data_IF_136212048420
#
_entry.id   IF_136212048420
#
_cell.length_a   1.000
_cell.length_b   1.000
_cell.length_c   1.000
_cell.angle_alpha   90.00
_cell.angle_beta   90.00
_cell.angle_gamma   90.00
#
_symmetry.space_group_name_H-M   'P 1'
#
loop_
_entity.id
_entity.type
_entity.pdbx_description
1 polymer ?
#
# COMPACT_ATOMS: atom_id res chain seq x y z
N UNK A 1 21.47 -5.73 -2.23
CA UNK A 1 19.93 -5.56 -2.24
C UNK A 1 20.03 -5.82 -3.68
N UNK A 2 19.74 -7.14 -4.35
CA UNK A 2 19.31 -7.28 -5.86
C UNK A 2 17.54 -7.22 -6.13
N UNK A 3 16.57 -7.95 -5.98
CA UNK A 3 15.60 -7.93 -5.36
C UNK A 3 14.69 -7.51 -4.69
N UNK A 4 14.09 -6.65 -4.12
CA UNK A 4 13.21 -6.70 -2.84
C UNK A 4 11.95 -6.20 -3.59
N UNK A 5 11.26 -6.55 -2.42
CA UNK A 5 9.95 -6.40 -2.17
C UNK A 5 9.57 -5.88 -0.87
N UNK A 6 9.04 -4.32 -0.83
CA UNK A 6 8.90 -4.27 0.39
C UNK A 6 6.93 -3.92 0.79
N UNK A 7 6.60 -4.79 1.64
CA UNK A 7 5.23 -5.28 1.84
C UNK A 7 4.81 -4.38 3.51
N UNK A 8 3.32 -4.35 3.18
CA UNK A 8 2.48 -3.53 4.37
C UNK A 8 2.15 -5.15 5.22
N UNK A 9 2.59 -5.18 6.49
CA UNK A 9 2.14 -6.08 7.50
C UNK A 9 0.65 -6.66 7.75
N UNK A 10 0.37 -5.33 7.78
CA UNK A 10 -0.97 -4.86 8.61
C UNK A 10 -2.10 -4.15 7.91
N UNK A 11 -2.31 -3.09 8.39
CA UNK A 11 -3.29 -2.37 7.35
C UNK A 11 -3.44 -1.26 7.03
N UNK A 12 -1.90 -1.23 6.46
CA UNK A 12 -1.45 -0.19 5.71
C UNK A 12 -1.32 0.89 7.23
N UNK A 13 -0.88 2.28 6.05
CA UNK A 13 -0.10 3.03 7.16
C UNK A 13 0.76 2.74 8.40
N UNK A 14 2.04 1.69 8.08
CA UNK A 14 3.04 1.44 8.66
C UNK A 14 4.14 2.19 8.83
N UNK A 15 4.26 3.05 7.91
CA UNK A 15 5.33 3.94 7.56
C UNK A 15 6.16 3.63 6.37
N UNK A 16 5.52 2.50 5.35
CA UNK A 16 6.51 2.00 4.72
C UNK A 16 6.92 3.10 3.78
N UNK A 17 6.45 4.35 3.51
CA UNK A 17 7.16 5.18 2.66
C UNK A 17 8.56 5.57 3.25
N UNK A 18 9.00 5.63 4.49
CA UNK A 18 10.16 6.08 5.13
C UNK A 18 11.11 4.68 4.68
N UNK A 19 11.05 3.74 4.41
CA UNK A 19 11.91 2.85 4.21
C UNK A 19 12.03 2.61 2.52
N UNK A 20 10.95 2.49 1.85
CA UNK A 20 10.90 3.13 0.49
C UNK A 20 11.96 4.07 0.09
N UNK A 21 11.88 5.20 1.02
CA UNK A 21 12.69 6.25 0.32
C UNK A 21 14.08 6.13 0.46
N UNK A 22 14.57 4.76 1.28
CA UNK A 22 15.84 4.76 1.81
C UNK A 22 16.18 3.94 0.53
N UNK A 23 15.84 3.04 0.66
CA UNK A 23 15.64 1.54 -0.68
C UNK A 23 15.78 2.27 -1.77
N UNK A 24 15.14 3.19 -2.32
CA UNK A 24 14.92 3.67 -3.39
C UNK A 24 16.48 4.94 -4.24
N UNK A 25 16.93 5.23 -3.22
CA UNK A 25 18.07 6.11 -3.03
C UNK A 25 19.14 5.19 -3.83
N UNK A 26 19.33 4.02 -3.86
CA UNK A 26 20.34 2.86 -3.95
C UNK A 26 19.31 2.12 -4.89
N UNK A 27 18.64 1.98 -5.41
CA UNK A 27 17.59 1.41 -6.32
C UNK A 27 18.08 1.96 -8.15
N UNK A 28 18.44 0.77 -8.74
CA UNK A 28 18.13 1.21 -10.49
C UNK A 28 17.09 1.73 -11.21
N UNK A 29 15.71 0.34 -10.60
CA UNK A 29 14.46 0.75 -10.96
C UNK A 29 13.77 0.09 -9.73
N UNK A 30 12.68 1.10 -9.79
CA UNK A 30 11.31 0.99 -8.98
C UNK A 30 10.43 1.02 -9.37
N UNK A 31 9.70 -0.03 -9.00
CA UNK A 31 7.98 -0.62 -9.62
C UNK A 31 7.20 -0.77 -9.06
N UNK A 32 5.90 0.02 -9.16
CA UNK A 32 4.74 -0.34 -8.72
C UNK A 32 3.96 -1.17 -9.27
N UNK A 33 3.38 -2.31 -8.67
CA UNK A 33 2.68 -3.29 -9.29
C UNK A 33 1.22 -3.31 -8.86
N UNK A 34 0.54 -2.97 -8.18
CA UNK A 34 -0.54 -2.59 -7.75
C UNK A 34 -1.66 -1.74 -7.34
N UNK A 35 -2.85 -1.22 -7.40
CA UNK A 35 -3.81 -0.46 -6.55
C UNK A 35 -3.62 0.61 -7.63
N UNK A 36 -3.28 1.62 -7.84
CA UNK A 36 -3.65 2.60 -8.53
C UNK A 36 -3.45 4.53 -7.37
N UNK A 37 -4.03 5.21 -7.82
CA UNK A 37 -4.24 7.02 -7.34
C UNK A 37 -4.60 6.86 -5.67
N UNK A 38 -5.29 5.51 -5.21
CA UNK A 38 -5.73 5.61 -4.15
C UNK A 38 -4.33 5.92 -3.15
N UNK A 39 -3.47 5.23 -3.09
CA UNK A 39 -2.55 4.94 -2.50
C UNK A 39 -1.43 6.65 -3.01
N UNK A 40 -0.81 7.17 -1.55
CA UNK A 40 -0.72 7.96 -1.35
C UNK A 40 0.67 7.84 -0.56
N UNK A 41 1.61 8.37 -0.98
CA UNK A 41 3.12 8.64 -0.36
C UNK A 41 3.38 9.80 -0.13
N UNK A 42 4.31 10.53 0.60
CA UNK A 42 4.35 11.82 0.63
C UNK A 42 5.93 11.62 0.91
N UNK A 43 7.10 12.20 -0.24
CA UNK A 43 8.17 12.54 0.01
C UNK A 43 8.55 14.23 0.33
N UNK A 44 9.73 13.76 1.08
CA UNK A 44 10.15 15.14 1.57
C UNK A 44 11.72 15.52 0.75
N UNK A 45 11.65 16.53 -0.37
CA UNK A 45 13.01 17.23 -0.91
C UNK A 45 13.78 18.67 -0.41
N UNK A 46 14.37 18.86 -0.15
CA UNK A 46 15.02 20.33 0.43
C UNK A 46 13.54 21.02 1.12
N UNK A 47 13.36 20.21 1.90
CA UNK A 47 11.93 20.77 2.73
C UNK A 47 10.61 20.83 2.13
N UNK A 48 10.52 20.38 1.19
CA UNK A 48 9.17 20.57 0.32
C UNK A 48 8.78 19.20 0.14
N UNK A 49 7.08 19.06 0.19
CA UNK A 49 6.76 17.80 0.33
C UNK A 49 5.45 17.97 -0.95
N UNK A 50 6.17 16.79 -1.40
CA UNK A 50 5.46 16.14 -2.42
C UNK A 50 4.64 14.99 -2.37
N UNK A 51 3.62 14.76 -2.77
CA UNK A 51 2.36 14.00 -2.58
C UNK A 51 2.12 13.16 -4.09
N UNK A 52 3.35 11.85 -3.84
CA UNK A 52 2.82 11.21 -5.30
C UNK A 52 1.75 9.83 -4.65
N UNK A 53 1.00 9.20 -6.16
CA UNK A 53 0.51 8.44 -5.97
C UNK A 53 0.02 7.75 -6.90
N UNK A 54 0.92 7.19 -8.19
CA UNK A 54 1.08 6.56 -9.24
C UNK A 54 2.70 6.73 -9.14
N UNK A 55 3.10 7.49 -9.29
CA UNK A 55 4.53 7.91 -9.72
C UNK A 55 5.43 6.64 -8.66
N UNK A 56 6.41 6.29 -8.78
CA UNK A 56 6.97 5.26 -7.85
C UNK A 56 8.63 6.29 -7.33
N UNK A 57 8.83 6.50 -6.01
CA UNK A 57 9.60 6.79 -5.25
C UNK A 57 10.84 7.15 -5.53
N UNK A 58 11.29 6.45 -7.08
CA UNK A 58 12.81 6.44 -7.26
C UNK A 58 12.81 7.72 -8.13
N UNK A 59 11.52 8.28 -8.52
CA UNK A 59 11.63 9.55 -9.03
C UNK A 59 12.50 10.59 -9.08
N UNK A 60 12.95 10.95 -7.72
CA UNK A 60 13.96 11.83 -6.93
C UNK A 60 15.25 11.34 -7.35
N UNK A 61 15.62 10.55 -8.08
CA UNK A 61 16.79 10.15 -8.43
C UNK A 61 16.80 9.95 -9.80
N UNK A 62 17.62 10.67 -10.46
CA UNK A 62 17.49 11.31 -11.85
C UNK A 62 17.82 9.59 -12.53
N UNK A 63 18.80 8.51 -12.24
CA UNK A 63 19.21 7.68 -12.75
C UNK A 63 18.50 6.35 -12.45
N UNK A 64 17.26 6.53 -11.71
CA UNK A 64 16.55 5.70 -11.08
C UNK A 64 15.33 5.70 -12.72
N UNK A 65 15.12 4.05 -13.11
CA UNK A 65 13.67 4.32 -14.07
C UNK A 65 12.75 3.62 -13.27
N UNK A 66 11.70 4.78 -13.32
CA UNK A 66 10.35 4.54 -12.39
C UNK A 66 9.46 3.92 -12.83
N UNK A 67 8.89 2.35 -12.81
CA UNK A 67 7.96 2.09 -13.65
C UNK A 67 6.38 1.80 -12.49
N UNK A 68 5.35 2.24 -13.86
CA UNK A 68 4.32 1.95 -12.98
C UNK A 68 4.25 0.29 -13.95
N UNK A 69 3.74 -0.31 -13.52
CA UNK A 69 3.35 -1.75 -14.13
C UNK A 69 2.35 -2.02 -14.12
N UNK A 70 1.99 -3.30 -14.95
CA UNK A 70 1.11 -3.99 -15.50
C UNK A 70 -0.41 -4.33 -14.35
N UNK A 71 -0.17 -4.05 -13.21
CA UNK A 71 -0.94 -4.69 -12.08
C UNK A 71 -1.77 -3.27 -11.57
N UNK A 72 -1.28 -2.06 -12.00
CA UNK A 72 -1.89 -0.93 -11.41
C UNK A 72 -3.01 -0.73 -12.20
N UNK A 73 -4.36 0.07 -11.74
CA UNK A 73 -5.33 0.85 -12.44
C UNK A 73 -4.90 2.31 -12.65
N UNK A 74 -4.53 2.55 -14.02
CA UNK A 74 -3.94 3.77 -14.45
C UNK A 74 -4.98 4.81 -14.84
N UNK A 75 -5.06 6.47 -14.18
CA UNK A 75 -5.17 7.42 -14.11
C UNK A 75 -4.64 8.64 -14.73
N UNK A 76 -4.84 8.64 -16.16
CA UNK A 76 -4.04 9.54 -16.86
C UNK A 76 -4.16 10.86 -16.22
N UNK A 77 -5.34 11.55 -16.02
CA UNK A 77 -5.38 12.75 -15.21
C UNK A 77 -4.54 13.13 -13.89
N UNK A 78 -4.63 12.23 -13.51
CA UNK A 78 -3.96 12.45 -11.70
C UNK A 78 -2.39 12.04 -11.96
N UNK A 79 -2.13 11.22 -13.29
CA UNK A 79 -0.61 11.07 -13.36
C UNK A 79 -0.14 12.09 -14.00
N UNK A 80 -0.64 13.12 -15.01
CA UNK A 80 -0.05 14.13 -15.17
C UNK A 80 -0.30 15.70 -14.65
N UNK A 81 -0.81 15.56 -13.22
CA UNK A 81 -1.24 16.47 -12.63
C UNK A 81 0.44 16.32 -11.69
N UNK A 82 0.37 15.07 -11.13
CA UNK A 82 2.00 14.41 -10.69
C UNK A 82 2.77 14.80 -11.18
N UNK A 83 2.69 14.62 -13.38
CA UNK A 83 4.19 15.30 -13.67
C UNK A 83 4.10 16.89 -13.47
N UNK A 84 3.25 17.18 -13.64
CA UNK A 84 3.34 18.72 -14.35
C UNK A 84 3.85 19.16 -12.49
N UNK A 85 3.52 18.86 -11.02
CA UNK A 85 4.21 19.14 -9.92
C UNK A 85 5.35 18.49 -9.94
N UNK A 86 5.68 17.60 -10.11
CA UNK A 86 7.14 17.67 -10.30
C UNK A 86 8.44 18.13 -11.27
N UNK A 87 7.72 18.50 -12.41
CA UNK A 87 8.58 19.26 -13.65
C UNK A 87 8.75 20.64 -12.78
N UNK A 88 7.48 21.17 -12.61
CA UNK A 88 7.44 22.55 -11.95
C UNK A 88 8.72 22.89 -10.65
N UNK A 89 8.82 21.59 -10.52
CA UNK A 89 9.98 21.66 -9.07
C UNK A 89 11.50 21.54 -9.48
N UNK A 90 11.51 21.19 -11.19
CA UNK A 90 13.03 20.62 -11.44
C UNK A 90 12.99 19.71 -11.54
N UNK A 91 12.00 18.45 -11.03
CA UNK A 91 12.17 17.15 -11.28
C UNK A 91 11.90 16.81 -12.54
N UNK A 92 13.53 15.92 -13.27
CA UNK A 92 12.66 14.94 -14.65
C UNK A 92 11.93 14.00 -14.06
N UNK A 93 10.98 13.93 -15.46
CA UNK A 93 9.87 12.76 -15.21
C UNK A 93 10.35 11.59 -16.41
N UNK A 94 11.47 12.01 -17.16
CA UNK A 94 11.75 11.17 -18.26
C UNK A 94 11.86 9.76 -18.18
N UNK A 95 12.35 9.53 -17.01
CA UNK A 95 12.97 8.15 -16.56
C UNK A 95 11.87 6.97 -15.78
N UNK A 96 10.46 7.46 -16.16
CA UNK A 96 9.00 6.94 -15.95
C UNK A 96 8.74 5.73 -17.06
N UNK A 97 8.22 4.72 -17.32
CA UNK A 97 7.71 3.80 -17.53
C UNK A 97 6.28 3.33 -17.31
N UNK A 98 5.21 3.19 -18.54
CA UNK A 98 3.80 3.22 -18.11
C UNK A 98 3.73 1.77 -19.02
N UNK A 99 3.34 0.77 -18.44
CA UNK A 99 3.13 -0.50 -18.65
C UNK A 99 1.85 -0.51 -20.18
N UNK A 100 2.47 -1.01 -21.07
CA UNK A 100 1.14 -1.26 -22.73
C UNK A 100 0.24 -1.71 -21.60
N UNK A 101 -0.24 -2.85 -20.74
CA UNK A 101 -1.29 -3.77 -20.23
C UNK A 101 -2.00 -3.40 -18.94
N UNK A 102 -1.44 -1.76 -18.59
CA UNK A 102 -2.16 -1.41 -17.54
C UNK A 102 -3.66 -1.17 -18.08
N UNK A 103 -4.55 -1.26 -16.79
CA UNK A 103 -6.12 -0.92 -17.61
C UNK A 103 -6.25 0.77 -17.29
N UNK A 104 -6.83 1.46 -17.46
CA UNK A 104 -7.20 3.06 -17.90
C UNK A 104 -8.12 3.18 -16.68
N UNK A 105 -8.19 4.04 -15.72
CA UNK A 105 -9.19 4.35 -15.30
C UNK A 105 -10.47 5.68 -16.03
N UNK A 106 -11.39 5.58 -16.20
CA UNK A 106 -11.94 6.47 -16.85
C UNK A 106 -13.01 7.28 -15.89
N UNK A 107 -13.67 8.61 -16.16
CA UNK A 107 -14.87 8.99 -15.52
C UNK A 107 -15.84 7.81 -14.82
N UNK A 108 -16.36 7.17 -15.73
CA UNK A 108 -17.64 6.32 -15.46
C UNK A 108 -16.89 5.79 -14.20
N UNK A 109 -15.98 5.36 -14.24
CA UNK A 109 -15.28 4.32 -12.85
C UNK A 109 -15.37 5.29 -11.58
N UNK A 110 -15.24 6.32 -11.38
CA UNK A 110 -15.15 7.48 -10.27
C UNK A 110 -16.29 7.44 -10.32
N UNK A 111 -17.40 7.48 -11.55
CA UNK A 111 -19.08 8.05 -10.68
C UNK A 111 -19.46 6.69 -9.99
N UNK A 112 -19.38 5.75 -11.03
CA UNK A 112 -19.59 4.05 -10.43
C UNK A 112 -19.25 3.79 -8.92
N UNK A 113 -18.04 3.79 -8.08
CA UNK A 113 -17.54 3.66 -7.16
C UNK A 113 -17.93 4.70 -5.90
N UNK A 114 -18.58 5.97 -6.69
CA UNK A 114 -19.17 6.85 -5.79
C UNK A 114 -21.19 6.37 -5.29
N UNK A 115 -21.86 6.10 -6.69
CA UNK A 115 -23.15 5.40 -6.60
C UNK A 115 -23.10 4.37 -6.15
N UNK A 116 -22.58 3.31 -6.07
CA UNK A 116 -22.45 2.02 -5.24
C UNK A 116 -21.89 2.12 -4.12
N UNK A 117 -21.22 3.40 -3.57
CA UNK A 117 -20.93 3.65 -2.23
C UNK A 117 -22.13 3.93 -1.50
N UNK A 118 -22.67 4.55 -2.00
CA UNK A 118 -23.91 5.38 -1.98
C UNK A 118 -25.45 4.23 -1.89
N UNK A 119 -25.34 3.31 -2.75
CA UNK A 119 -26.39 2.54 -2.70
C UNK A 119 -26.16 1.39 -1.37
N UNK A 120 -25.14 1.79 -1.04
CA UNK A 120 -24.58 0.40 0.16
C UNK A 120 -25.54 1.36 1.95
N UNK A 121 -25.90 2.37 1.81
CA UNK A 121 -26.62 2.98 2.98
C UNK A 121 -25.34 2.83 3.83
N UNK A 122 -26.09 2.65 4.93
CA UNK A 122 -25.28 1.75 6.62
C UNK A 122 -24.13 1.30 6.33
N UNK A 123 -23.72 0.11 4.97
CA UNK A 123 -23.11 -0.84 4.71
C UNK A 123 -21.77 -0.53 3.93
N UNK A 124 -21.50 0.72 4.20
CA UNK A 124 -20.16 0.99 3.90
C UNK A 124 -19.31 0.66 4.11
N UNK A 125 -18.51 0.30 2.71
CA UNK A 125 -16.72 0.15 2.72
C UNK A 125 -16.32 1.06 3.13
N UNK A 126 -16.28 2.52 2.83
CA UNK A 126 -15.34 3.70 2.76
C UNK A 126 -14.07 3.49 1.94
N UNK A 127 -14.80 3.52 0.76
CA UNK A 127 -13.96 3.76 -1.05
C UNK A 127 -13.44 5.04 -0.89
N UNK A 128 -12.44 5.62 -1.60
CA UNK A 128 -11.99 6.47 -1.72
C UNK A 128 -12.42 7.55 -3.26
N UNK A 129 -13.31 6.62 -3.45
CA UNK A 129 -13.81 7.53 -4.94
C UNK A 129 -12.85 7.49 -5.93
N UNK A 130 -12.36 7.05 -5.85
CA UNK A 130 -11.54 6.85 -7.08
C UNK A 130 -11.34 5.99 -8.73
N UNK A 131 -12.19 5.14 -8.32
CA UNK A 131 -13.03 4.46 -9.57
C UNK A 131 -11.83 3.17 -9.70
N UNK A 132 -11.07 2.85 -8.56
CA UNK A 132 -10.13 1.63 -8.17
C UNK A 132 -11.03 0.00 -8.63
N UNK A 133 -12.19 -0.16 -7.53
CA UNK A 133 -12.86 -1.29 -7.75
C UNK A 133 -13.46 -1.39 -9.02
N UNK A 134 -14.44 -0.14 -9.52
CA UNK A 134 -14.83 -0.58 -10.96
C UNK A 134 -13.89 -0.82 -12.05
N UNK A 135 -12.98 0.09 -11.86
CA UNK A 135 -12.07 -0.60 -13.09
C UNK A 135 -10.87 -1.97 -13.17
N UNK A 136 -10.79 -2.81 -11.42
CA UNK A 136 -10.51 -3.91 -11.28
C UNK A 136 -11.41 -5.10 -11.99
N UNK A 137 -12.91 -4.62 -11.87
CA UNK A 137 -13.92 -5.39 -12.17
C UNK A 137 -14.26 -5.49 -13.44
N UNK A 138 -13.98 -4.50 -14.56
CA UNK A 138 -13.67 -4.30 -15.69
C UNK A 138 -13.08 -4.95 -16.10
N UNK A 139 -11.82 -4.80 -15.44
CA UNK A 139 -10.19 -5.77 -15.84
C UNK A 139 -10.77 -7.55 -15.67
N UNK A 140 -11.06 -8.05 -14.68
CA UNK A 140 -11.57 -9.55 -14.76
C UNK A 140 -12.82 -9.62 -15.33
N UNK A 141 -13.99 -9.12 -15.52
CA UNK A 141 -15.15 -9.19 -16.44
C UNK A 141 -14.52 -9.27 -17.85
N UNK A 142 -13.47 -8.80 -18.20
CA UNK A 142 -12.79 -8.96 -19.30
C UNK A 142 -13.11 -7.75 -20.72
N UNK A 143 -13.60 -6.86 -19.83
CA UNK A 143 -14.34 -5.36 -20.53
C UNK A 143 -13.80 -4.16 -20.72
N UNK A 144 -12.35 -4.20 -19.61
CA UNK A 144 -11.76 -3.14 -19.52
C UNK A 144 -11.09 -2.94 -20.54
N UNK A 145 -10.52 -1.47 -21.05
CA UNK A 145 -9.69 -0.80 -21.81
C UNK A 145 -7.98 -0.45 -21.24
N UNK A 146 -7.22 -1.51 -21.71
CA UNK A 146 -5.55 -1.14 -21.47
C UNK A 146 -4.77 -0.04 -22.38
N UNK A 147 -3.39 0.10 -21.55
CA UNK A 147 -2.90 1.36 -22.62
C UNK A 147 -2.76 1.47 -24.18
N UNK A 148 -2.16 0.31 -23.97
CA UNK A 148 -2.40 -0.61 -25.88
C UNK A 148 -3.15 -0.15 -26.50
N UNK A 149 -4.60 -0.35 -25.96
CA UNK A 149 -5.94 0.12 -26.32
C UNK A 149 -5.90 1.48 -26.68
N UNK A 150 -5.39 1.79 -26.07
CA UNK A 150 -5.71 3.50 -25.70
C UNK A 150 -5.00 4.28 -26.82
N UNK A 151 -3.63 3.68 -27.38
CA UNK A 151 -2.60 4.24 -27.99
C UNK A 151 -2.91 3.93 -29.67
N UNK A 152 -3.89 3.34 -29.98
CA UNK A 152 -4.71 3.38 -30.89
C UNK A 152 -6.77 3.60 -30.71
N UNK A 153 -6.32 4.63 -32.10
CA UNK A 153 -7.54 5.38 -32.20
C UNK A 153 -8.89 4.30 -32.71
N UNK A 154 -8.64 3.19 -33.23
CA UNK A 154 -9.96 2.56 -33.92
C UNK A 154 -10.28 2.15 -32.70
N UNK A 155 -8.98 0.97 -32.04
CA UNK A 155 -9.91 -0.02 -31.07
C UNK A 155 -10.34 0.85 -30.21
N UNK A 156 -9.52 1.94 -29.52
CA UNK A 156 -10.27 3.07 -28.49
C UNK A 156 -11.47 3.23 -28.91
N UNK A 157 -11.88 3.64 -29.96
CA UNK A 157 -13.13 4.25 -30.40
C UNK A 157 -14.24 3.10 -30.13
N UNK A 158 -14.02 1.84 -30.31
CA UNK A 158 -14.79 0.99 -30.86
C UNK A 158 -14.52 0.33 -29.18
N UNK A 159 -14.33 0.54 -28.40
CA UNK A 159 -13.86 -0.20 -26.92
C UNK A 159 -14.51 0.81 -26.09
N UNK A 160 -14.57 2.13 -26.40
CA UNK A 160 -15.10 3.06 -25.33
C UNK A 160 -16.59 3.21 -25.81
N UNK A 161 -17.05 3.05 -26.96
CA UNK A 161 -18.10 2.91 -27.32
C UNK A 161 -19.25 1.73 -26.62
N UNK A 162 -18.45 0.61 -26.46
CA UNK A 162 -19.32 -0.32 -25.58
C UNK A 162 -19.10 -0.37 -24.18
N UNK A 163 -17.82 0.50 -23.52
CA UNK A 163 -17.94 0.31 -22.39
C UNK A 163 -19.37 1.73 -22.18
N UNK A 164 -19.40 2.99 -22.66
CA UNK A 164 -20.34 3.83 -22.25
C UNK A 164 -21.68 3.15 -22.33
N UNK A 165 -22.18 2.76 -23.52
CA UNK A 165 -23.57 2.10 -23.73
C UNK A 165 -23.46 1.20 -22.36
N UNK A 166 -22.40 0.25 -21.91
CA UNK A 166 -23.39 -0.89 -21.11
C UNK A 166 -22.63 0.04 -19.43
N UNK A 167 -22.22 1.27 -19.15
CA UNK A 167 -22.14 1.59 -18.18
C UNK A 167 -23.89 3.12 -17.96
N UNK A 168 -24.03 3.58 -19.01
CA UNK A 168 -24.91 4.24 -18.99
C UNK A 168 -26.45 3.66 -18.44
N UNK A 169 -26.42 2.15 -19.26
CA UNK A 169 -27.02 0.99 -18.91
C UNK A 169 -27.08 0.42 -17.55
N UNK A 170 -25.98 0.46 -16.76
CA UNK A 170 -26.14 0.25 -15.21
C UNK A 170 -26.68 1.55 -14.63
N UNK A 171 -26.47 2.52 -14.99
CA UNK A 171 -26.63 3.60 -14.36
C UNK A 171 -28.07 4.16 -14.39
N UNK A 172 -29.09 3.87 -15.42
CA UNK A 172 -30.00 4.27 -15.59
C UNK A 172 -31.18 3.36 -15.15
N UNK A 173 -30.72 2.08 -15.01
CA UNK A 173 -31.17 0.60 -15.20
C UNK A 173 -31.38 0.27 -13.84
N UNK A 174 -30.07 0.23 -12.58
CA UNK A 174 -29.65 -0.21 -11.42
C UNK A 174 -29.71 1.38 -10.21
N UNK A 175 -29.17 2.04 -10.67
CA UNK A 175 -29.10 3.11 -9.88
C UNK A 175 -30.12 4.26 -9.98
N UNK A 176 -31.37 4.00 -11.11
CA UNK A 176 -32.34 4.97 -10.86
C UNK A 176 -31.66 6.42 -11.55
N UNK A 177 -30.81 6.87 -12.20
CA UNK A 177 -30.36 7.95 -12.61
C UNK A 177 -30.11 8.50 -13.83
N UNK A 178 -30.28 9.40 -14.62
CA UNK A 178 -30.32 9.75 -16.65
C UNK A 178 -29.19 9.36 -16.45
N UNK A 179 -28.72 8.92 -17.79
CA UNK A 179 -27.60 8.46 -18.25
C UNK A 179 -26.55 9.64 -18.41
N UNK A 180 -25.34 9.55 -18.18
CA UNK A 180 -24.50 10.55 -17.41
C UNK A 180 -23.30 10.76 -18.44
N UNK A 181 -22.86 9.57 -19.21
CA UNK A 181 -21.55 9.76 -19.59
C UNK A 181 -21.64 9.76 -21.18
N UNK A 182 -21.04 10.74 -21.55
CA UNK A 182 -20.98 10.98 -23.15
C UNK A 182 -19.86 10.36 -23.76
N UNK A 183 -19.95 9.99 -25.00
CA UNK A 183 -18.72 9.09 -25.81
C UNK A 183 -17.90 10.03 -25.87
N UNK A 184 -18.45 11.29 -27.26
CA UNK A 184 -17.68 12.10 -27.29
C UNK A 184 -16.28 12.77 -26.74
N UNK A 185 -17.12 13.33 -25.59
CA UNK A 185 -16.57 14.18 -24.34
C UNK A 185 -15.12 13.20 -23.88
N UNK A 186 -15.40 11.84 -23.73
CA UNK A 186 -14.42 10.84 -22.96
C UNK A 186 -13.58 10.69 -23.87
N UNK A 187 -13.80 10.27 -25.29
CA UNK A 187 -12.79 10.03 -26.72
C UNK A 187 -11.96 10.97 -26.38
N UNK A 188 -12.49 12.49 -26.59
CA UNK A 188 -11.27 13.91 -27.14
C UNK A 188 -10.60 13.87 -26.00
N UNK A 189 -11.11 13.60 -24.69
CA UNK A 189 -10.16 14.11 -23.53
C UNK A 189 -8.94 12.70 -23.31
N UNK A 190 -9.48 11.57 -23.91
CA UNK A 190 -8.55 10.13 -23.61
C UNK A 190 -7.66 10.29 -24.71
N UNK A 191 -7.92 10.46 -25.83
CA UNK A 191 -6.97 10.93 -27.14
C UNK A 191 -6.04 11.99 -26.68
N UNK A 192 -6.11 13.17 -26.41
CA UNK A 192 -4.85 13.96 -25.72
C UNK A 192 -4.20 13.38 -24.61
N UNK A 193 -5.02 12.82 -23.53
CA UNK A 193 -3.61 11.84 -22.71
C UNK A 193 -3.04 10.78 -23.44
N UNK A 194 -4.00 10.32 -24.70
CA UNK A 194 -3.05 8.97 -25.10
C UNK A 194 -1.48 9.93 -25.75
N UNK A 195 -1.49 10.81 -26.78
CA UNK A 195 -0.70 11.04 -26.73
C UNK A 195 0.26 12.32 -26.09
N UNK A 196 -0.01 12.51 -25.19
CA UNK A 196 0.97 12.56 -23.98
C UNK A 196 2.05 11.82 -23.05
N UNK A 197 1.08 10.54 -23.01
CA UNK A 197 1.02 9.27 -22.64
C UNK A 197 2.27 8.55 -23.33
N UNK A 198 2.30 8.67 -24.94
CA UNK A 198 3.37 7.59 -25.68
C UNK A 198 4.60 7.84 -25.21
N UNK A 199 5.45 8.61 -25.37
CA UNK A 199 6.83 8.79 -24.50
C UNK A 199 7.31 8.01 -23.16
N UNK A 200 6.34 7.43 -22.73
CA UNK A 200 6.56 6.87 -21.52
C UNK A 200 5.61 5.53 -21.50
N UNK A 201 5.13 4.83 -22.66
CA UNK A 201 4.50 3.43 -22.80
C UNK A 201 5.59 2.74 -23.39
N UNK A 202 5.61 1.64 -22.76
CA UNK A 202 6.28 0.30 -23.02
C UNK A 202 6.07 -0.74 -22.32
N UNK A 203 6.58 -2.16 -22.85
CA UNK A 203 7.01 -3.22 -22.45
C UNK A 203 7.36 -3.43 -20.75
N UNK A 204 6.60 -3.08 -19.88
CA UNK A 204 7.26 -3.00 -19.06
C UNK A 204 7.84 -4.15 -17.90
N UNK A 205 7.32 -5.78 -18.91
CA UNK A 205 7.66 -6.84 -18.27
C UNK A 205 8.83 -7.39 -19.09
N UNK A 206 9.45 -6.66 -20.04
CA UNK A 206 11.10 -6.26 -20.39
C UNK A 206 11.95 -5.68 -19.88
N UNK A 207 11.25 -3.91 -19.28
CA UNK A 207 12.35 -3.63 -18.62
C UNK A 207 12.93 -4.28 -17.61
N UNK A 208 11.56 -4.92 -16.84
CA UNK A 208 12.28 -5.19 -15.19
C UNK A 208 12.89 -6.23 -15.31
N UNK A 209 12.65 -7.11 -16.32
CA UNK A 209 13.14 -8.60 -16.30
C UNK A 209 14.51 -8.71 -16.65
N UNK A 210 14.77 -7.87 -17.86
CA UNK A 210 16.31 -7.15 -18.60
C UNK A 210 17.03 -6.69 -17.36
N UNK A 211 16.62 -5.59 -16.51
CA UNK A 211 17.15 -5.12 -14.98
C UNK A 211 17.56 -6.38 -14.30
N UNK A 212 16.46 -7.03 -13.77
CA UNK A 212 16.79 -8.04 -12.99
C UNK A 212 18.06 -9.00 -13.38
N UNK A 213 17.70 -9.55 -14.66
CA UNK A 213 18.83 -10.18 -15.71
C UNK A 213 20.36 -9.66 -15.33
N UNK A 214 20.53 -8.43 -15.81
CA UNK A 214 22.06 -7.45 -15.72
C UNK A 214 22.33 -7.31 -14.00
N UNK A 215 21.49 -7.95 -12.80
CA UNK A 215 21.97 -7.79 -11.52
C UNK A 215 21.73 -6.58 -10.99
N UNK A 216 20.94 -5.90 -11.70
CA UNK A 216 20.49 -4.04 -11.25
C UNK A 216 20.01 -4.44 -9.93
N UNK A 217 19.44 -3.27 -9.22
CA UNK A 217 18.94 -3.54 -8.21
C UNK A 217 17.49 -3.25 -8.43
N UNK A 218 16.72 -3.94 -8.09
CA UNK A 218 15.02 -3.49 -8.49
C UNK A 218 14.40 -3.57 -7.13
N UNK A 219 13.39 -2.39 -7.09
CA UNK A 219 12.59 -2.01 -5.80
C UNK A 219 11.64 -2.06 -6.22
N UNK A 220 10.59 -3.04 -5.65
CA UNK A 220 9.31 -3.25 -5.61
C UNK A 220 8.59 -2.47 -4.63
N UNK A 221 7.82 -1.08 -4.84
CA UNK A 221 7.17 -0.57 -3.97
C UNK A 221 5.94 -0.71 -3.83
N UNK A 222 5.60 -1.64 -2.24
CA UNK A 222 4.26 -1.88 -1.73
C UNK A 222 3.68 -0.02 -1.34
N UNK A 223 2.04 -0.35 -1.65
CA UNK A 223 0.77 0.49 -1.61
C UNK A 223 0.42 -0.74 -0.25
N UNK A 224 -0.76 0.27 0.87
CA UNK A 224 -1.65 -0.45 1.31
C UNK A 224 -0.74 -1.12 2.33
N UNK A 225 -1.25 -2.52 2.67
CA UNK A 225 -1.25 -3.57 3.98
C UNK A 225 -1.65 -4.97 3.38
N UNK A 226 -0.87 -5.89 4.21
CA UNK A 226 -1.58 -7.23 3.57
C UNK A 226 -3.05 -7.44 3.99
N UNK A 227 -3.39 -7.37 5.47
CA UNK A 227 -4.56 -7.40 5.72
C UNK A 227 -5.55 -6.48 4.89
N UNK A 228 -5.17 -5.58 3.92
CA UNK A 228 -6.15 -4.99 2.86
C UNK A 228 -6.02 -5.76 1.50
N UNK A 229 -5.15 -6.71 1.47
CA UNK A 229 -5.37 -7.60 0.39
C UNK A 229 -6.96 -8.68 -0.37
N UNK A 230 -7.30 -8.24 -1.23
CA UNK A 230 -8.75 -8.59 -2.06
C UNK A 230 -8.94 -10.36 -1.53
N UNK A 231 -7.67 -11.42 -1.54
CA UNK A 231 -7.85 -12.37 -1.44
C UNK A 231 -7.72 -13.07 0.26
N UNK A 232 -7.00 -12.21 0.76
CA UNK A 232 -5.77 -12.78 2.08
C UNK A 232 -6.35 -11.91 3.36
N UNK A 233 -6.73 -10.85 3.12
CA UNK A 233 -7.60 -9.34 3.81
C UNK A 233 -8.79 -9.80 4.48
N UNK A 234 -9.03 -8.61 5.29
CA UNK A 234 -10.42 -8.71 6.01
C UNK A 234 -11.49 -8.28 4.81
N UNK A 235 -11.31 -9.17 4.03
CA UNK A 235 -12.80 -8.72 3.12
C UNK A 235 -14.33 -8.61 3.97
N UNK A 236 -15.17 -7.79 3.39
CA UNK A 236 -15.46 -6.95 2.34
C UNK A 236 -14.36 -5.68 2.39
N UNK A 237 -13.60 -5.62 3.86
CA UNK A 237 -13.46 -4.05 4.12
C UNK A 237 -11.52 -4.44 3.48
N UNK A 238 -11.95 -4.45 2.41
CA UNK A 238 -10.00 -4.67 1.47
C UNK A 238 -9.77 -3.36 0.39
N UNK A 239 -8.71 -3.46 0.00
CA UNK A 239 -8.83 -2.81 -1.56
C UNK A 239 -9.31 -3.97 -2.48
N UNK A 240 -9.47 -3.32 -3.61
CA UNK A 240 -9.71 -4.38 -4.54
C UNK A 240 -8.01 -4.88 -5.66
N UNK A 241 -7.08 -4.95 -4.74
CA UNK A 241 -5.65 -5.23 -5.70
C UNK A 241 -5.09 -5.98 -4.35
N UNK A 242 -4.03 -6.46 -5.10
CA UNK A 242 -3.41 -7.08 -3.99
C UNK A 242 -1.92 -6.45 -3.87
N UNK A 243 -1.83 -5.86 -2.75
CA UNK A 243 -0.52 -5.50 -1.95
C UNK A 243 0.22 -6.59 -1.53
N UNK A 244 0.11 -7.89 -1.65
CA UNK A 244 1.00 -8.53 -1.22
C UNK A 244 2.17 -9.12 -1.90
N UNK A 245 3.06 -9.85 -1.46
CA UNK A 245 4.44 -10.05 -2.58
C UNK A 245 4.18 -11.23 -3.57
N UNK A 246 3.12 -11.19 -3.48
CA UNK A 246 2.51 -12.30 -4.93
C UNK A 246 1.96 -11.34 -5.82
N UNK A 247 1.36 -10.47 -5.34
CA UNK A 247 0.42 -8.98 -6.05
C UNK A 247 1.84 -8.66 -6.97
N UNK A 248 2.81 -8.72 -6.12
CA UNK A 248 4.04 -7.64 -7.00
C UNK A 248 4.61 -8.66 -8.47
N UNK A 249 4.54 -9.78 -8.12
CA UNK A 249 5.07 -11.00 -9.38
C UNK A 249 4.13 -10.77 -10.34
N UNK A 250 2.83 -11.08 -9.99
CA UNK A 250 1.55 -10.47 -11.15
C UNK A 250 1.74 -9.09 -12.06
N UNK A 251 1.83 -8.05 -10.87
CA UNK A 251 1.46 -6.69 -11.38
C UNK A 251 2.71 -6.23 -11.97
N UNK A 252 4.03 -6.47 -11.97
CA UNK A 252 5.45 -5.88 -12.56
C UNK A 252 5.44 -7.28 -13.73
N UNK A 253 4.82 -8.21 -13.85
CA UNK A 253 4.78 -9.12 -15.20
C UNK A 253 6.37 -9.88 -14.84
N UNK A 254 6.61 -10.17 -13.57
CA UNK A 254 7.98 -11.32 -13.80
C UNK A 254 7.62 -12.64 -12.91
N UNK A 255 8.27 -13.14 -12.90
CA UNK A 255 8.62 -15.10 -12.27
C UNK A 255 8.54 -14.36 -10.70
N UNK A 256 7.65 -15.51 -9.69
CA UNK A 256 7.51 -15.38 -8.10
C UNK A 256 8.89 -15.47 -7.57
N UNK A 257 9.64 -16.24 -8.27
CA UNK A 257 11.02 -16.69 -7.75
C UNK A 257 12.11 -15.29 -8.06
N UNK A 258 11.98 -14.62 -9.14
CA UNK A 258 12.71 -13.48 -9.21
C UNK A 258 12.73 -12.20 -8.41
N UNK A 259 11.65 -12.47 -7.48
CA UNK A 259 11.75 -11.41 -5.97
C UNK A 259 12.50 -12.49 -4.79
N UNK A 260 13.61 -11.70 -4.36
CA UNK A 260 14.31 -12.68 -3.50
C UNK A 260 14.60 -12.32 -2.34
N UNK A 261 14.07 -10.93 -2.00
CA UNK A 261 13.67 -10.33 -0.57
C UNK A 261 12.76 -9.43 -0.50
N UNK A 262 11.77 -10.20 0.71
CA UNK A 262 10.49 -9.51 0.87
C UNK A 262 10.68 -9.24 2.29
N UNK A 263 10.70 -7.59 2.45
CA UNK A 263 10.68 -6.71 3.48
C UNK A 263 9.11 -6.64 4.23
N UNK A 264 8.98 -7.10 5.58
CA UNK A 264 7.45 -6.57 5.74
C UNK A 264 8.13 -5.63 6.68
N UNK A 265 7.03 -4.10 6.26
CA UNK A 265 6.86 -3.19 7.24
C UNK A 265 5.80 -3.11 8.39
N UNK A 266 6.37 -2.82 9.75
CA UNK A 266 5.47 -3.32 10.70
C UNK A 266 5.62 -2.01 11.60
N UNK A 267 3.99 -1.85 11.78
CA UNK A 267 4.11 -0.79 13.62
C UNK A 267 4.64 -1.48 14.67
N UNK A 268 5.60 -0.92 15.73
CA UNK A 268 5.32 -1.06 16.96
C UNK A 268 4.00 -1.49 18.05
N UNK A 269 2.90 -1.02 17.21
CA UNK A 269 1.62 -0.92 17.95
C UNK A 269 0.73 -1.18 16.37
N UNK A 270 -0.69 -1.52 16.78
CA UNK A 270 -1.32 -1.82 15.26
C UNK A 270 -2.54 -1.06 15.47
N UNK A 271 -2.93 -0.08 14.03
CA UNK A 271 -3.75 0.62 13.78
C UNK A 271 -4.64 0.17 12.58
N UNK A 272 -5.37 0.82 12.57
CA UNK A 272 -6.77 0.61 11.25
C UNK A 272 -7.57 1.93 11.28
N UNK A 273 -7.56 2.23 9.54
CA UNK A 273 -8.90 2.69 8.84
C UNK A 273 -9.77 2.31 8.36
N UNK A 274 -10.58 3.08 8.74
CA UNK A 274 -12.12 2.21 7.91
C UNK A 274 -12.74 1.15 9.15
N UNK A 275 -13.64 0.88 8.55
CA UNK A 275 -14.72 -0.69 9.37
C UNK A 275 -14.18 -1.69 9.47
N UNK A 276 -14.84 -2.82 10.28
CA UNK A 276 -14.28 -4.06 10.46
C UNK A 276 -13.56 -4.35 11.67
N UNK A 277 -14.11 -5.42 11.87
CA UNK A 277 -13.31 -6.15 13.13
C UNK A 277 -11.37 -5.48 13.63
N UNK A 278 -11.54 -5.24 14.91
CA UNK A 278 -10.18 -5.26 15.47
C UNK A 278 -9.79 -5.36 16.69
N UNK A 279 -9.17 -6.78 16.43
CA UNK A 279 -8.82 -7.64 17.89
C UNK A 279 -8.34 -6.38 19.06
N UNK A 280 -7.06 -5.93 19.07
CA UNK A 280 -6.25 -5.21 19.65
C UNK A 280 -7.03 -4.00 19.91
N UNK A 281 -7.72 -3.73 19.25
CA UNK A 281 -8.50 -2.08 19.46
C UNK A 281 -8.11 -1.57 20.75
N UNK A 282 -8.23 -0.39 21.27
CA UNK A 282 -8.03 0.42 22.24
C UNK A 282 -9.27 1.46 22.42
N UNK A 283 -10.28 2.01 23.71
CA UNK A 283 -10.99 2.58 23.53
C UNK A 283 -10.66 3.36 24.86
N UNK A 284 -9.86 3.12 25.73
CA UNK A 284 -9.31 4.09 26.62
C UNK A 284 -8.01 4.87 26.55
N UNK A 285 -7.58 5.86 27.88
CA UNK A 285 -6.83 6.43 27.86
C UNK A 285 -5.23 5.67 27.40
N UNK A 286 -4.57 4.69 27.26
CA UNK A 286 -3.77 3.89 26.56
C UNK A 286 -4.03 4.06 25.04
N UNK A 287 -5.07 3.82 24.29
CA UNK A 287 -5.64 4.26 23.03
C UNK A 287 -5.15 5.56 22.45
N UNK A 288 -5.76 6.28 23.21
CA UNK A 288 -6.00 7.57 22.79
C UNK A 288 -4.17 8.29 22.87
N UNK A 289 -3.42 8.08 23.47
CA UNK A 289 -1.65 7.85 24.23
C UNK A 289 -1.16 7.38 23.17
N UNK A 290 -1.74 6.21 22.55
CA UNK A 290 -0.61 5.60 21.51
C UNK A 290 -1.20 6.59 20.07
N UNK A 291 -2.69 7.02 19.75
CA UNK A 291 -3.25 8.01 19.09
C UNK A 291 -2.04 9.11 19.13
N UNK A 292 -2.35 9.83 19.90
CA UNK A 292 -1.52 11.21 20.08
C UNK A 292 0.09 10.95 19.77
N UNK A 293 0.75 10.35 20.65
CA UNK A 293 2.03 9.97 20.41
C UNK A 293 2.60 9.99 19.00
N UNK A 294 1.58 8.84 18.07
CA UNK A 294 1.97 8.37 17.02
C UNK A 294 1.38 9.45 15.90
N UNK A 295 1.00 10.65 16.23
CA UNK A 295 0.47 11.18 14.89
C UNK A 295 -0.81 10.58 14.08
N UNK A 296 -1.48 9.71 14.93
CA UNK A 296 -2.15 8.69 13.98
C UNK A 296 -3.56 9.50 13.60
N UNK A 297 -3.41 10.22 12.77
CA UNK A 297 -4.69 11.13 12.13
C UNK A 297 -4.71 11.13 10.63
N UNK A 298 -5.37 10.95 10.14
CA UNK A 298 -5.64 10.87 8.18
C UNK A 298 -5.09 11.75 7.63
N UNK A 299 -3.96 11.70 7.04
CA UNK A 299 -3.04 13.14 5.93
C UNK A 299 -4.00 13.80 5.60
N UNK A 300 -5.38 13.15 5.00
CA UNK A 300 -6.40 14.37 3.83
C UNK A 300 -7.69 14.75 4.73
N UNK A 301 -7.99 13.75 5.81
CA UNK A 301 -8.97 14.08 6.43
C UNK A 301 -9.20 14.09 7.81
N UNK A 302 -7.81 14.29 8.32
CA UNK A 302 -7.86 14.46 9.73
C UNK A 302 -8.59 13.94 10.52
N UNK A 303 -9.00 12.54 10.05
CA UNK A 303 -9.57 11.41 10.61
C UNK A 303 -9.01 10.55 11.94
N UNK A 304 -9.17 10.70 12.96
CA UNK A 304 -8.70 9.84 14.21
C UNK A 304 -8.51 8.14 13.17
N UNK A 305 -7.38 7.57 13.23
CA UNK A 305 -7.16 6.21 13.52
C UNK A 305 -7.75 5.34 14.08
N UNK A 306 -8.05 4.10 14.19
CA UNK A 306 -8.69 3.40 15.44
C UNK A 306 -6.76 2.48 15.66
N UNK A 307 -6.33 2.99 17.12
CA UNK A 307 -5.38 2.21 17.93
C UNK A 307 -5.28 0.71 18.41
N UNK A 308 -4.36 0.14 18.52
CA UNK A 308 -4.42 -0.76 19.85
C UNK A 308 -3.08 -1.66 19.74
N UNK A 309 -2.56 -2.47 21.12
CA UNK A 309 -1.78 -3.11 21.03
C UNK A 309 -0.91 -3.75 19.71
N UNK A 310 0.32 -4.07 19.81
CA UNK A 310 0.88 -4.90 19.28
C UNK A 310 -0.14 -6.27 18.71
N UNK A 311 -0.29 -6.81 17.69
CA UNK A 311 -0.97 -7.73 17.29
C UNK A 311 0.04 -8.81 16.21
N UNK A 312 0.40 -10.23 16.97
CA UNK A 312 1.32 -11.05 17.06
C UNK A 312 0.76 -12.00 15.68
N UNK A 313 -0.66 -12.09 16.13
CA UNK A 313 -1.21 -13.32 15.33
C UNK A 313 -1.39 -12.36 13.78
N UNK A 314 -2.09 -11.48 13.45
CA UNK A 314 -1.76 -10.57 12.29
C UNK A 314 -0.41 -10.54 11.60
N UNK A 315 0.59 -10.15 12.28
CA UNK A 315 1.65 -10.07 11.79
C UNK A 315 2.47 -11.52 11.47
N UNK A 316 2.38 -12.49 12.42
CA UNK A 316 2.57 -14.31 11.78
C UNK A 316 1.83 -14.31 10.43
N UNK A 317 0.83 -13.78 10.44
CA UNK A 317 -0.23 -14.43 8.83
C UNK A 317 0.40 -13.44 7.75
N UNK A 318 0.82 -12.52 8.40
CA UNK A 318 1.82 -11.34 6.88
C UNK A 318 2.72 -11.97 6.69
N UNK A 319 3.61 -12.76 7.72
CA UNK A 319 4.90 -12.92 7.51
C UNK A 319 4.88 -14.44 6.55
N UNK A 320 3.73 -14.93 7.29
CA UNK A 320 3.65 -16.10 6.28
C UNK A 320 3.42 -16.05 4.94
N UNK A 321 2.14 -15.43 4.48
CA UNK A 321 1.18 -15.04 3.04
C UNK A 321 2.41 -14.60 2.10
N UNK A 322 3.22 -13.84 2.74
CA UNK A 322 4.23 -12.82 2.11
C UNK A 322 5.32 -13.30 1.54
N UNK A 323 5.98 -14.34 2.44
CA UNK A 323 7.11 -15.07 2.66
C UNK A 323 7.95 -14.09 3.36
N UNK A 324 8.05 -13.91 4.00
CA UNK A 324 8.89 -12.43 4.99
C UNK A 324 10.67 -13.19 4.96
N UNK A 325 11.33 -12.04 4.50
CA UNK A 325 12.56 -12.75 4.54
C UNK A 325 13.23 -11.58 5.75
N UNK A 326 12.54 -10.50 6.13
CA UNK A 326 12.64 -9.58 7.18
C UNK A 326 11.80 -8.76 7.26
N UNK A 327 12.16 -7.80 8.23
CA UNK A 327 10.82 -6.90 9.20
C UNK A 327 11.97 -5.79 9.26
N UNK A 328 10.88 -4.64 8.87
CA UNK A 328 11.12 -3.39 9.43
C UNK A 328 10.46 -3.02 10.16
N UNK A 329 10.56 -2.93 11.74
CA UNK A 329 9.97 -2.19 12.76
C UNK A 329 10.00 -0.53 13.12
N UNK A 330 8.82 -0.24 13.23
CA UNK A 330 8.19 1.01 13.02
C UNK A 330 7.76 1.71 14.13
N UNK A 331 8.29 3.05 14.11
CA UNK A 331 7.41 3.99 15.18
C UNK A 331 7.25 3.39 16.61
N UNK A 332 8.81 2.70 17.30
CA UNK A 332 9.16 2.21 18.54
C UNK A 332 8.99 2.74 19.15
N UNK A 333 9.39 4.05 19.20
CA UNK A 333 9.66 5.45 19.69
C UNK A 333 7.88 6.17 20.74
N UNK A 334 7.31 5.48 19.59
CA UNK A 334 5.55 6.02 20.03
C UNK A 334 4.82 4.89 21.39
N UNK A 335 5.91 3.91 21.66
CA UNK A 335 5.85 3.65 22.95
C UNK A 335 6.72 3.64 24.55
N UNK A 336 7.22 4.80 24.09
CA UNK A 336 8.52 5.17 25.35
C UNK A 336 6.93 5.80 26.26
N UNK A 337 7.71 5.54 26.98
CA UNK A 337 7.00 5.78 28.54
C UNK A 337 5.68 5.54 28.83
N UNK A 338 5.41 4.15 28.56
CA UNK A 338 4.74 3.25 29.08
C UNK A 338 5.46 1.98 30.07
N UNK A 339 4.74 1.85 31.31
CA UNK A 339 5.29 1.09 32.52
C UNK A 339 5.42 -0.14 32.20
N UNK A 340 3.89 -0.57 31.14
CA UNK A 340 3.41 -1.50 30.47
C UNK A 340 3.28 -1.86 29.30
N UNK A 341 3.49 -2.55 28.13
CA UNK A 341 3.23 -2.70 26.84
C UNK A 341 3.05 -4.34 27.03
N UNK A 342 1.86 -4.46 26.20
CA UNK A 342 1.27 -5.53 25.36
C UNK A 342 1.12 -6.15 24.32
N UNK A 343 1.58 -7.32 23.92
CA UNK A 343 1.29 -8.42 22.46
C UNK A 343 0.46 -9.38 22.82
N UNK A 344 -0.22 -8.96 21.73
CA UNK A 344 -1.59 -9.90 21.50
C UNK A 344 -0.61 -11.11 20.74
N UNK A 345 -0.71 -12.45 21.56
CA UNK A 345 -0.40 -14.06 20.99
C UNK A 345 -1.06 -14.43 20.27
N UNK A 346 -2.03 -14.98 20.79
CA UNK A 346 -2.82 -15.70 20.02
C UNK A 346 -4.72 -14.88 20.43
N UNK A 347 -5.75 -15.37 19.57
CA UNK A 347 -7.03 -15.14 20.19
C UNK A 347 -7.57 -15.94 21.09
N UNK A 348 -8.80 -15.49 21.31
CA UNK A 348 -9.51 -16.19 22.40
C UNK A 348 -10.93 -16.08 21.93
N UNK A 349 -11.55 -17.49 21.26
CA UNK A 349 -13.49 -17.03 20.05
C UNK A 349 -13.65 -18.09 21.45
N UNK A 350 -14.63 -17.84 22.69
CA UNK A 350 -15.77 -18.65 23.57
C UNK A 350 -14.47 -19.29 24.41
N UNK A 351 -14.37 -20.68 24.72
CA UNK A 351 -13.21 -21.24 25.32
C UNK A 351 -12.29 -22.36 24.13
N UNK A 352 -12.16 -21.64 23.11
CA UNK A 352 -11.09 -22.17 22.04
C UNK A 352 -9.97 -20.77 22.26
N UNK A 353 -8.72 -21.02 22.57
CA UNK A 353 -7.71 -20.39 21.51
C UNK A 353 -6.89 -20.43 20.16
N UNK A 354 -6.87 -19.71 19.38
CA UNK A 354 -7.37 -19.33 17.47
C UNK A 354 -5.96 -18.85 17.39
N UNK A 355 -4.90 -19.71 17.21
CA UNK A 355 -3.36 -18.88 16.80
C UNK A 355 -3.45 -18.50 15.54
N UNK A 356 -4.01 -18.97 14.49
CA UNK A 356 -4.36 -18.40 13.32
C UNK A 356 -5.76 -17.10 13.06
N UNK A 357 -4.82 -16.77 12.03
CA UNK A 357 -5.84 -15.42 11.58
C UNK A 357 -7.24 -15.90 11.01
N UNK A 358 -8.42 -15.83 11.57
CA UNK A 358 -9.62 -16.40 11.54
C UNK A 358 -9.99 -15.51 9.81
N UNK A 359 -10.66 -16.57 8.92
CA UNK A 359 -11.10 -16.04 7.47
C UNK A 359 -12.44 -15.31 7.81
N UNK A 360 -13.13 -15.73 8.66
CA UNK A 360 -14.70 -15.39 8.53
C UNK A 360 -14.53 -13.66 9.76
N UNK A 361 -15.10 -12.87 9.12
CA UNK A 361 -15.28 -11.38 10.01
C UNK A 361 -16.23 -11.72 11.24
N UNK A 362 -16.86 -12.60 11.31
CA UNK A 362 -17.96 -13.07 12.40
C UNK A 362 -17.26 -13.72 13.42
N UNK A 363 -16.15 -14.40 12.93
CA UNK A 363 -15.44 -15.27 13.60
C UNK A 363 -14.37 -14.35 14.48
N UNK A 364 -13.66 -13.51 13.74
CA UNK A 364 -13.11 -12.68 13.68
C UNK A 364 -13.84 -11.03 15.05
N UNK A 365 -14.84 -11.05 14.95
CA UNK A 365 -15.64 -10.03 15.70
C UNK A 365 -15.82 -10.81 17.03
N UNK A 366 -15.90 -12.19 17.15
CA UNK A 366 -16.04 -12.55 18.64
C UNK A 366 -14.51 -12.98 18.89
N UNK A 367 -13.46 -12.77 18.97
CA UNK A 367 -12.26 -13.19 19.25
C UNK A 367 -12.22 -11.81 20.25
N UNK A 368 -11.29 -12.43 21.38
CA UNK A 368 -10.80 -11.64 22.71
C UNK A 368 -9.13 -11.58 22.45
N UNK A 369 -8.63 -10.71 22.32
CA UNK A 369 -6.77 -10.74 22.70
C UNK A 369 -6.52 -11.67 23.47
N UNK A 370 -5.30 -12.50 23.89
CA UNK A 370 -5.30 -13.05 24.69
C UNK A 370 -3.15 -12.35 24.88
N UNK A 371 -3.60 -11.62 25.99
CA UNK A 371 -2.21 -10.58 25.82
C UNK A 371 -1.40 -11.24 26.69
N UNK A 372 0.19 -11.01 26.39
CA UNK A 372 1.21 -10.96 26.80
C UNK A 372 1.61 -10.00 27.31
N UNK A 373 2.26 -9.49 28.65
CA UNK A 373 2.97 -8.27 29.18
C UNK A 373 3.96 -8.08 29.52
N UNK A 374 5.05 -7.42 28.69
CA UNK A 374 5.68 -6.46 29.56
C UNK A 374 6.33 -5.73 29.81
N UNK A 375 7.66 -5.23 30.10
CA UNK A 375 8.03 -3.97 30.95
C UNK A 375 8.15 -3.24 29.54
N UNK A 376 7.86 -1.73 29.88
CA UNK A 376 7.99 -0.81 28.86
C UNK A 376 9.40 -0.09 29.39
N UNK A 377 9.59 0.44 28.64
CA UNK A 377 10.81 1.82 28.58
C UNK A 377 10.21 3.57 28.57
N UNK A 378 10.93 4.60 29.62
CA UNK A 378 10.39 5.77 29.46
C UNK A 378 11.72 6.30 29.05
N UNK A 379 13.44 5.69 28.87
CA UNK A 379 14.16 6.76 27.52
C UNK A 379 13.55 7.17 26.68
N UNK A 380 14.24 7.99 26.01
CA UNK A 380 13.90 8.86 24.97
C UNK A 380 14.30 8.33 23.84
N UNK A 381 14.23 7.36 22.93
CA UNK A 381 14.71 6.51 22.03
C UNK A 381 15.25 7.29 20.66
N UNK A 382 14.48 8.61 20.59
CA UNK A 382 14.41 9.10 19.15
C UNK A 382 15.81 9.70 18.46
N UNK A 383 16.94 9.54 19.74
CA UNK A 383 18.35 9.78 18.70
C UNK A 383 19.25 8.55 18.84
N UNK A 384 18.57 7.34 19.50
CA UNK A 384 19.36 6.12 19.74
C UNK A 384 19.49 5.77 17.71
N UNK A 385 21.35 5.60 17.60
CA UNK A 385 21.77 5.22 16.30
C UNK A 385 22.08 3.74 16.04
N UNK A 386 22.35 3.09 17.07
CA UNK A 386 22.88 1.83 17.42
C UNK A 386 21.38 0.95 18.02
N UNK A 387 21.17 -0.34 17.59
CA UNK A 387 20.20 -1.28 17.70
C UNK A 387 20.89 -1.89 19.60
N UNK A 388 22.50 -1.59 19.67
CA UNK A 388 22.80 -1.79 20.78
C UNK A 388 22.80 -0.68 22.60
N UNK A 389 22.15 0.53 21.71
CA UNK A 389 21.85 1.73 22.63
C UNK A 389 20.77 1.35 22.45
N UNK A 390 19.92 0.63 22.41
CA UNK A 390 18.45 1.00 22.59
C UNK A 390 18.34 0.20 24.27
N UNK A 391 17.08 1.11 25.28
CA UNK A 391 17.18 -0.16 26.46
C UNK A 391 16.49 -1.46 26.32
N UNK A 392 17.27 -1.68 27.50
CA UNK A 392 16.98 -3.10 27.50
C UNK A 392 15.83 -3.93 27.29
N UNK A 393 14.44 -3.44 27.85
CA UNK A 393 13.16 -3.59 27.62
C UNK A 393 13.02 -2.77 26.34
N UNK A 394 13.08 -2.27 25.38
CA UNK A 394 13.10 -2.42 24.25
C UNK A 394 13.42 -2.86 22.84
N UNK A 395 14.96 -3.93 23.27
CA UNK A 395 15.19 -4.70 22.83
C UNK A 395 14.70 -6.60 23.43
N UNK A 396 14.00 -6.63 24.45
CA UNK A 396 12.76 -7.74 24.81
C UNK A 396 11.77 -7.80 24.00
N UNK A 397 11.31 -6.44 23.69
CA UNK A 397 10.01 -6.22 23.20
C UNK A 397 10.35 -6.52 21.60
N UNK A 398 11.38 -6.44 21.03
CA UNK A 398 11.84 -6.78 19.37
C UNK A 398 12.12 -8.53 19.47
N UNK A 399 12.93 -9.22 20.38
CA UNK A 399 12.90 -10.19 20.13
C UNK A 399 12.16 -11.29 20.29
N UNK A 400 11.27 -10.50 21.62
CA UNK A 400 9.79 -11.71 22.03
C UNK A 400 9.21 -11.59 20.68
N UNK A 401 8.87 -10.21 19.65
CA UNK A 401 8.22 -10.04 18.42
C UNK A 401 8.93 -11.28 17.59
N UNK A 402 9.92 -10.90 17.29
CA UNK A 402 11.09 -12.23 16.25
C UNK A 402 10.64 -13.58 16.95
N UNK A 403 10.67 -13.86 17.95
CA UNK A 403 10.35 -15.13 18.27
C UNK A 403 8.59 -15.92 17.83
N UNK A 404 8.21 -14.59 17.91
CA UNK A 404 6.46 -14.80 17.94
C UNK A 404 6.15 -15.19 16.71
N UNK A 405 7.03 -14.35 15.63
CA UNK A 405 6.42 -14.19 14.10
C UNK A 405 7.36 -15.39 13.35
N UNK A 406 8.89 -15.14 13.92
CA UNK A 406 9.78 -16.02 13.25
C UNK A 406 10.69 -15.85 12.51
N UNK A 407 10.33 -14.55 12.32
CA UNK A 407 10.86 -13.51 11.03
C UNK A 407 12.09 -12.27 11.63
N UNK A 408 13.15 -11.91 11.71
CA UNK A 408 14.04 -11.51 12.24
C UNK A 408 13.59 -9.47 11.69
N UNK A 409 14.16 -8.97 13.02
CA UNK A 409 14.12 -7.44 12.60
C UNK A 409 15.04 -6.80 12.38
N UNK A 410 15.28 -6.35 10.83
CA UNK A 410 16.61 -6.12 10.41
C UNK A 410 16.55 -4.27 10.54
N UNK A 411 15.51 -3.81 10.70
CA UNK A 411 15.70 -2.19 10.79
C UNK A 411 14.66 -1.81 11.82
N UNK A 412 15.25 -0.84 12.93
CA UNK A 412 14.20 -0.66 13.68
C UNK A 412 13.89 1.41 13.48
N UNK A 413 13.05 1.71 13.16
CA UNK A 413 12.92 3.21 13.46
C UNK A 413 12.03 3.73 14.92
N UNK A 414 13.30 5.10 15.03
CA UNK A 414 12.79 5.42 16.55
C UNK A 414 12.53 6.69 16.71
N UNK A 415 11.96 7.30 15.24
CA UNK A 415 11.29 8.55 15.11
C UNK A 415 10.84 9.22 14.14
N UNK A 416 9.94 10.21 14.03
CA UNK A 416 9.37 10.71 13.35
C UNK A 416 9.99 11.38 11.99
N UNK A 417 10.91 11.65 11.70
CA UNK A 417 11.66 12.58 10.98
C UNK A 417 12.87 11.36 10.55
N UNK A 418 12.62 11.61 9.24
CA UNK A 418 14.11 10.76 8.11
C UNK A 418 14.82 9.17 8.82
N UNK A 419 15.16 8.46 8.09
CA UNK A 419 15.86 7.28 8.56
C UNK A 419 16.77 8.32 9.16
N UNK A 420 17.39 9.07 9.92
CA UNK A 420 18.20 9.72 10.75
C UNK A 420 18.68 8.31 11.34
N UNK A 421 19.32 6.99 10.64
CA UNK A 421 19.72 5.87 11.17
C UNK A 421 18.78 5.15 11.74
N UNK A 422 18.33 4.18 10.78
CA UNK A 422 17.91 2.93 11.49
C UNK A 422 18.86 2.02 12.01
N UNK A 423 19.09 1.34 13.23
CA UNK A 423 19.93 -0.13 13.25
C UNK A 423 19.04 -0.75 12.64
N UNK A 424 20.81 -0.96 12.02
CA UNK A 424 20.69 -2.57 11.04
C UNK A 424 21.18 -3.43 12.03
N UNK A 425 20.58 -4.35 12.35
CA UNK A 425 21.56 -5.77 12.47
C UNK A 425 21.96 -5.96 11.36
N UNK A 426 23.49 -5.82 11.77
CA UNK A 426 24.24 -6.35 10.53
C UNK A 426 24.57 -7.82 10.80
N UNK A 427 23.80 -8.69 9.80
CA UNK A 427 24.20 -9.98 9.53
C UNK A 427 25.67 -10.57 9.29
N UNK A 428 26.16 -11.36 10.28
CA UNK A 428 27.38 -11.71 10.43
C UNK A 428 27.66 -13.18 9.86
#
# INVERSE_FOLDING_TARGET
MKTVAVVGSQWGDEGKGKVIDFLATQADVVVRGQGGNNAGHTLVVDGKKFALRLIPSGILNSNTINVIGNGIVFDPKGFFEEIEMLESNGISTKNIKISDRAHIVFPYHKELDGLAEEARGDNKIGTTKKGIGPCYMDKTERSGIRVCDLMDKEIFAKKLKLQVDAKNKLVTGVYGKEAMFDFDEIYNEFIVYAEKMRPYVEDTTVIVYDAIKANKKVLFEGAQGTLLDLDLGTYPFVTSSHPTSGGFAVGAGVGPNMIKDVVGIVKAYTTRVGEGPFVTELFDETGDRIRTQGHEFGTVTGRARRCGWFDAVIVKYAARVNGLTSISFMLLDVLTGFDKIKICTAYKMGDKIVNNFPASLEDLAKCEPVYEELDGWHEDITKVEKFEDLPENAKKYIARIEELIGVNVDLVSVGPNKIGRASCRERV
#
